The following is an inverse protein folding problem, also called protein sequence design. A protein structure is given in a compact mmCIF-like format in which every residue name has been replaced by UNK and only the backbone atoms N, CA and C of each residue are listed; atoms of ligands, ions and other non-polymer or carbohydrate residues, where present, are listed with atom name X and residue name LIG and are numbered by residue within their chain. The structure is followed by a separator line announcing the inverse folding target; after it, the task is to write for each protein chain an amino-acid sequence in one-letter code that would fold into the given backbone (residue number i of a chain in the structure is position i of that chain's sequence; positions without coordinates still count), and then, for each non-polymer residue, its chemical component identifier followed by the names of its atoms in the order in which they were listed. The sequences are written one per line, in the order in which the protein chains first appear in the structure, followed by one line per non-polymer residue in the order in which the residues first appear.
data_IF_729732279950
#
_entry.id   IF_729732279950
#
_cell.length_a   1.000
_cell.length_b   1.000
_cell.length_c   1.000
_cell.angle_alpha   90.00
_cell.angle_beta   90.00
_cell.angle_gamma   90.00
#
_symmetry.space_group_name_H-M   'P 1'
#
loop_
_entity.id
_entity.type
_entity.pdbx_description
1 polymer ?
#
# COMPACT_ATOMS: atom_id res chain seq x y z
N UNK A 1 -1.89 -7.49 53.01
CA UNK A 1 -0.46 -6.41 52.47
C UNK A 1 -0.03 -6.99 51.26
N UNK A 2 0.09 -6.96 49.61
CA UNK A 2 1.34 -6.39 48.74
C UNK A 2 0.82 -5.95 47.70
N UNK A 3 1.00 -4.98 47.30
CA UNK A 3 0.79 -4.59 46.11
C UNK A 3 2.37 -4.12 45.29
N UNK A 4 2.17 -4.25 44.32
CA UNK A 4 3.05 -3.79 43.12
C UNK A 4 2.73 -3.90 41.18
N UNK A 5 2.44 -3.07 41.40
CA UNK A 5 2.63 -2.65 39.42
C UNK A 5 3.38 -2.99 38.56
N UNK A 6 3.08 -3.51 37.82
CA UNK A 6 3.33 -3.88 36.21
C UNK A 6 3.30 -2.11 35.80
N UNK A 7 3.74 -1.55 34.63
CA UNK A 7 3.58 0.19 34.57
C UNK A 7 1.98 0.54 35.17
N UNK A 8 0.87 -0.44 34.62
CA UNK A 8 -0.20 -0.22 35.18
C UNK A 8 -1.25 -1.26 35.03
N UNK A 9 -0.62 -2.40 35.83
CA UNK A 9 -1.35 -3.66 36.39
C UNK A 9 -0.46 -4.25 37.19
N UNK A 10 -1.32 -5.15 38.38
CA UNK A 10 -0.31 -6.09 38.87
C UNK A 10 -1.70 -7.01 39.77
N UNK A 11 -1.29 -8.35 39.55
CA UNK A 11 -2.68 -9.13 40.05
C UNK A 11 -1.57 -10.21 41.95
N UNK A 12 -2.01 -9.85 42.79
CA UNK A 12 -1.89 -10.45 43.33
C UNK A 12 -3.06 -11.22 44.40
N UNK A 13 -2.55 -12.88 44.37
CA UNK A 13 -3.61 -14.08 45.02
C UNK A 13 -2.34 -14.79 45.30
N UNK A 14 -2.32 -15.38 46.57
CA UNK A 14 -1.55 -16.31 47.00
C UNK A 14 -0.25 -16.59 46.88
N UNK A 15 1.15 -15.88 46.68
CA UNK A 15 2.15 -16.23 46.72
C UNK A 15 3.11 -15.81 45.78
N UNK A 16 2.48 -16.03 44.37
CA UNK A 16 3.18 -16.41 43.05
C UNK A 16 3.02 -14.59 42.23
N UNK A 17 4.13 -14.95 42.42
CA UNK A 17 4.47 -12.82 41.45
C UNK A 17 5.02 -13.60 39.93
N UNK A 18 3.96 -13.58 39.72
CA UNK A 18 4.30 -13.61 37.76
C UNK A 18 4.85 -12.21 36.97
N UNK A 19 6.12 -12.22 36.54
CA UNK A 19 6.27 -11.04 35.76
C UNK A 19 6.28 -11.59 34.20
N UNK A 20 5.58 -10.94 33.53
CA UNK A 20 5.19 -11.30 32.06
C UNK A 20 6.04 -10.17 31.37
N UNK A 21 7.10 -10.49 30.56
CA UNK A 21 8.09 -9.93 29.51
C UNK A 21 7.14 -9.79 28.00
N UNK A 22 6.05 -8.75 27.57
CA UNK A 22 5.26 -8.80 26.66
C UNK A 22 5.90 -8.09 25.32
N UNK A 23 7.32 -7.46 25.51
CA UNK A 23 8.31 -6.78 24.82
C UNK A 23 8.16 -8.04 23.67
N UNK A 24 8.27 -9.19 23.09
CA UNK A 24 8.18 -10.08 22.04
C UNK A 24 7.11 -9.70 21.89
N UNK A 25 5.58 -9.33 22.54
CA UNK A 25 4.74 -9.05 20.89
C UNK A 25 4.77 -7.94 20.57
N UNK A 26 5.34 -6.72 21.08
CA UNK A 26 5.51 -5.29 20.46
C UNK A 26 6.71 -5.97 19.10
N UNK A 27 7.34 -6.39 19.12
CA UNK A 27 8.72 -7.10 18.43
C UNK A 27 8.26 -7.77 17.37
N UNK A 28 7.08 -8.99 17.92
CA UNK A 28 6.41 -9.40 16.49
C UNK A 28 4.89 -9.09 15.98
N UNK A 29 4.47 -8.04 16.40
CA UNK A 29 4.00 -6.82 15.96
C UNK A 29 4.40 -6.04 15.00
N UNK A 30 5.87 -5.58 15.00
CA UNK A 30 6.70 -4.31 14.20
C UNK A 30 7.04 -5.46 12.97
N UNK A 31 7.25 -6.68 13.17
CA UNK A 31 7.69 -7.66 11.89
C UNK A 31 6.51 -8.24 11.11
N UNK A 32 5.33 -8.55 11.82
CA UNK A 32 4.11 -8.50 11.38
C UNK A 32 3.89 -7.58 9.95
N UNK A 33 3.82 -6.46 10.87
CA UNK A 33 3.52 -4.93 9.90
C UNK A 33 4.38 -5.14 8.76
N UNK A 34 5.57 -5.16 9.13
CA UNK A 34 6.68 -4.95 8.05
C UNK A 34 6.51 -5.65 6.94
N UNK A 35 6.05 -6.96 7.25
CA UNK A 35 6.14 -8.25 6.46
C UNK A 35 4.79 -7.95 5.56
N UNK A 36 3.61 -7.15 6.18
CA UNK A 36 1.97 -6.99 5.22
C UNK A 36 2.39 -5.72 4.56
N UNK A 37 3.03 -5.29 5.04
CA UNK A 37 3.06 -3.55 4.11
C UNK A 37 3.99 -4.20 2.85
N UNK A 38 5.31 -4.95 2.99
CA UNK A 38 5.42 -5.71 1.44
C UNK A 38 5.17 -6.56 1.08
N UNK A 39 4.33 -7.47 1.62
CA UNK A 39 3.28 -8.41 0.76
C UNK A 39 2.35 -7.95 0.10
N UNK A 40 1.62 -6.27 0.48
CA UNK A 40 0.80 -6.00 -0.14
C UNK A 40 1.70 -5.25 -1.08
N UNK A 41 2.60 -4.64 -1.01
CA UNK A 41 3.08 -3.52 -2.37
C UNK A 41 3.51 -4.98 -3.64
N UNK A 42 3.93 -6.05 -3.27
CA UNK A 42 4.47 -6.93 -3.91
C UNK A 42 3.24 -7.71 -4.88
N UNK A 43 2.02 -7.72 -4.38
CA UNK A 43 1.21 -8.51 -4.96
C UNK A 43 0.36 -7.38 -5.64
N UNK A 44 0.56 -5.88 -5.67
CA UNK A 44 0.09 -4.55 -6.56
C UNK A 44 0.66 -5.05 -7.40
N UNK A 45 2.38 -5.22 -7.74
CA UNK A 45 3.46 -4.77 -8.65
C UNK A 45 2.28 -5.57 -10.08
N UNK A 46 2.05 -6.69 -10.17
CA UNK A 46 1.60 -7.60 -11.73
C UNK A 46 0.20 -7.14 -12.46
N UNK A 47 -0.51 -5.98 -11.19
CA UNK A 47 -1.54 -5.43 -11.45
C UNK A 47 -1.53 -3.77 -12.06
N UNK A 48 -0.11 -3.17 -11.46
CA UNK A 48 0.67 -1.91 -11.72
C UNK A 48 0.94 -2.11 -14.01
N UNK A 49 0.67 -0.88 -14.27
CA UNK A 49 0.81 -0.16 -15.53
C UNK A 49 2.00 -0.18 -15.57
N UNK A 50 3.08 -0.88 -16.45
CA UNK A 50 4.39 -1.24 -16.36
C UNK A 50 4.49 -1.29 -18.41
N UNK A 51 5.54 0.15 -18.34
CA UNK A 51 5.66 0.24 -19.92
C UNK A 51 7.55 -0.13 -19.90
N UNK A 52 8.29 0.81 -19.12
CA UNK A 52 9.31 0.30 -18.83
C UNK A 52 9.97 0.23 -17.49
N UNK A 53 9.08 0.01 -16.48
CA UNK A 53 9.42 -0.28 -15.55
C UNK A 53 9.97 1.39 -14.13
N UNK A 54 9.95 2.35 -14.50
CA UNK A 54 10.31 3.05 -13.45
C UNK A 54 9.09 3.77 -12.65
N UNK A 55 7.85 3.39 -13.05
CA UNK A 55 6.54 3.80 -12.05
C UNK A 55 6.90 2.89 -10.98
N UNK A 56 7.21 1.87 -11.45
CA UNK A 56 6.83 0.59 -10.36
C UNK A 56 8.05 0.46 -9.41
N UNK A 57 9.04 1.10 -9.94
CA UNK A 57 10.08 0.87 -9.19
C UNK A 57 9.99 2.14 -8.18
N UNK A 58 9.48 3.30 -8.36
CA UNK A 58 9.77 4.22 -7.44
C UNK A 58 8.47 4.47 -6.60
N UNK A 59 7.50 3.37 -6.75
CA UNK A 59 6.37 3.38 -6.07
C UNK A 59 6.96 2.39 -4.94
N UNK A 60 7.30 1.50 -5.57
CA UNK A 60 8.42 0.19 -4.40
C UNK A 60 9.01 0.90 -3.73
N UNK A 61 9.75 1.70 -4.32
CA UNK A 61 10.88 2.19 -3.43
C UNK A 61 10.49 3.33 -2.26
N UNK A 62 9.26 3.62 -2.48
CA UNK A 62 8.50 4.79 -1.82
C UNK A 62 7.48 3.87 -0.64
N UNK A 63 7.38 2.54 -0.93
CA UNK A 63 6.91 2.26 0.04
C UNK A 63 7.64 1.52 0.53
N UNK A 64 8.67 1.43 0.58
CA UNK A 64 9.72 0.18 0.87
C UNK A 64 10.04 1.46 2.07
N UNK A 65 10.11 2.72 1.93
CA UNK A 65 10.70 4.08 2.70
C UNK A 65 9.75 4.22 4.39
N UNK A 66 8.89 3.38 3.86
CA UNK A 66 7.66 3.34 4.75
C UNK A 66 6.78 2.27 5.29
N UNK A 67 7.87 1.31 5.02
CA UNK A 67 7.49 0.18 5.18
C UNK A 67 7.69 -0.41 6.98
N UNK A 68 6.30 -0.80 7.59
CA UNK A 68 6.64 -0.65 8.79
C UNK A 68 5.43 0.04 9.06
N UNK A 69 4.97 1.01 8.84
CA UNK A 69 4.09 2.52 9.38
C UNK A 69 3.11 1.81 9.35
N UNK A 70 2.33 0.56 8.81
CA UNK A 70 1.14 0.52 8.47
C UNK A 70 0.43 0.83 7.09
N UNK A 71 1.26 1.62 6.17
CA UNK A 71 0.71 1.81 4.83
C UNK A 71 1.88 1.21 4.06
N UNK A 72 1.25 1.66 2.23
CA UNK A 72 1.98 1.68 1.35
C UNK A 72 1.45 2.87 0.24
N UNK A 73 2.26 2.80 -0.46
CA UNK A 73 1.82 3.87 -1.89
C UNK A 73 1.32 2.89 -2.92
N UNK A 74 0.46 2.72 -3.02
CA UNK A 74 -0.28 2.19 -4.43
C UNK A 74 0.05 3.07 -5.82
N UNK A 75 0.29 4.16 -5.71
CA UNK A 75 0.92 4.73 -7.49
C UNK A 75 1.90 6.04 -6.50
N UNK A 76 2.78 6.15 -6.86
CA UNK A 76 3.77 7.38 -6.16
C UNK A 76 4.12 7.97 -7.70
N UNK A 77 4.39 9.27 -7.39
CA UNK A 77 4.74 10.32 -8.34
C UNK A 77 3.07 11.26 -8.84
N UNK A 78 3.92 12.29 -10.07
CA UNK A 78 2.73 12.79 -10.24
C UNK A 78 1.76 11.92 -11.61
N UNK A 79 2.12 11.31 -12.28
CA UNK A 79 1.03 10.22 -12.74
C UNK A 79 0.29 9.41 -12.28
N UNK A 80 0.81 8.84 -10.51
CA UNK A 80 -0.09 8.06 -9.87
C UNK A 80 -1.75 8.22 -9.71
N UNK A 81 -1.66 8.94 -9.88
CA UNK A 81 -3.47 9.22 -9.59
C UNK A 81 -4.06 9.15 -10.81
N UNK A 82 -3.40 9.94 -12.14
CA UNK A 82 -4.35 9.21 -13.15
C UNK A 82 -4.39 8.12 -13.84
N UNK A 83 -3.23 6.96 -13.22
CA UNK A 83 -2.48 5.75 -13.32
C UNK A 83 -3.81 5.10 -12.51
N UNK A 84 -3.75 5.45 -11.67
CA UNK A 84 -4.90 4.40 -10.02
C UNK A 84 -5.98 4.55 -10.68
N UNK A 85 -6.75 5.59 -10.90
CA UNK A 85 -7.91 6.58 -11.12
C UNK A 85 -8.53 5.76 -12.53
N UNK A 86 -7.38 5.06 -13.35
CA UNK A 86 -7.70 4.71 -14.34
C UNK A 86 -8.43 6.05 -15.65
N UNK A 87 -8.29 7.09 -15.46
CA UNK A 87 -9.04 8.22 -16.11
C UNK A 87 -7.85 9.20 -16.98
N UNK A 88 -7.98 9.63 -18.07
CA UNK A 88 -7.38 10.40 -18.17
C UNK A 88 -6.96 11.56 -18.06
N UNK A 89 -6.14 12.62 -17.87
CA UNK A 89 -6.01 13.67 -17.30
C UNK A 89 -5.67 14.62 -18.81
N UNK A 90 -6.30 16.01 -19.02
CA UNK A 90 -5.82 16.95 -19.69
C UNK A 90 -5.55 17.88 -19.80
N UNK A 91 -4.82 19.20 -20.08
CA UNK A 91 -4.61 20.49 -20.31
C UNK A 91 -6.23 21.25 -19.88
N UNK A 92 -6.34 21.87 -18.90
CA UNK A 92 -7.39 22.99 -18.63
C UNK A 92 -7.45 24.07 -20.49
N UNK A 93 -5.97 24.14 -20.44
CA UNK A 93 -6.48 25.47 -21.88
C UNK A 93 -6.52 24.70 -23.57
N UNK A 94 -5.72 23.79 -23.36
CA UNK A 94 -5.32 23.14 -24.70
C UNK A 94 -6.06 21.65 -25.00
N UNK A 95 -6.77 21.03 -24.20
CA UNK A 95 -7.28 19.79 -23.86
C UNK A 95 -6.43 18.69 -24.75
N UNK A 96 -4.59 18.80 -24.49
CA UNK A 96 -3.93 18.08 -24.60
C UNK A 96 -3.56 17.23 -23.37
N UNK A 97 -3.16 15.79 -23.49
CA UNK A 97 -2.76 15.25 -22.35
C UNK A 97 -1.49 15.81 -21.90
N UNK A 98 -0.72 16.03 -22.98
CA UNK A 98 0.58 16.94 -22.76
C UNK A 98 0.45 18.43 -22.42
N UNK A 99 0.36 18.66 -20.73
CA UNK A 99 0.11 19.69 -19.98
C UNK A 99 1.22 20.97 -20.76
N UNK A 100 0.60 22.12 -20.78
CA UNK A 100 2.53 23.05 -21.14
C UNK A 100 2.73 23.16 -19.11
N UNK A 101 4.09 23.73 -18.99
CA UNK A 101 4.17 24.15 -18.20
C UNK A 101 3.40 25.12 -18.05
N UNK A 102 3.00 25.56 -16.63
CA UNK A 102 2.25 26.62 -16.07
C UNK A 102 0.51 25.89 -16.71
N UNK A 103 0.40 25.11 -16.91
CA UNK A 103 -1.27 24.79 -17.19
C UNK A 103 -1.75 23.72 -16.21
N UNK A 104 -2.88 23.57 -15.18
CA UNK A 104 -3.29 22.85 -14.50
C UNK A 104 -3.95 21.27 -15.60
N UNK A 105 -4.08 20.31 -14.78
CA UNK A 105 -4.88 19.00 -15.44
C UNK A 105 -5.76 19.00 -15.18
N UNK A 106 -6.76 18.50 -15.56
CA UNK A 106 -8.42 18.49 -15.38
C UNK A 106 -8.47 16.48 -15.45
N UNK A 107 -10.02 16.11 -15.28
CA UNK A 107 -10.44 15.09 -15.38
C UNK A 107 -10.98 15.66 -17.30
N UNK A 108 -10.79 14.55 -18.07
CA UNK A 108 -11.28 14.64 -19.45
C UNK A 108 -13.05 14.92 -19.44
N UNK A 109 -13.84 14.58 -18.92
CA UNK A 109 -14.70 14.75 -18.12
C UNK A 109 -15.12 16.02 -17.65
N UNK A 110 -14.17 16.78 -17.13
CA UNK A 110 -14.54 18.21 -17.01
C UNK A 110 -13.99 19.37 -18.23
N UNK A 111 -13.50 18.91 -19.25
CA UNK A 111 -12.74 19.86 -20.26
C UNK A 111 -14.50 20.16 -20.74
N UNK A 112 -14.49 21.17 -21.23
CA UNK A 112 -15.61 21.92 -21.93
C UNK A 112 -15.05 21.61 -23.29
N UNK A 113 -13.89 21.99 -23.80
CA UNK A 113 -13.47 21.93 -25.45
C UNK A 113 -13.42 20.63 -26.03
N UNK A 114 -13.12 20.66 -27.33
CA UNK A 114 -12.65 19.46 -28.16
C UNK A 114 -11.39 18.64 -27.74
N UNK A 115 -11.37 17.49 -27.21
CA UNK A 115 -10.29 16.95 -27.18
C UNK A 115 -10.35 15.37 -27.95
N UNK A 116 -9.32 14.54 -28.41
CA UNK A 116 -9.16 13.09 -29.01
C UNK A 116 -8.87 12.04 -27.98
N UNK A 117 -8.80 13.13 -26.51
CA UNK A 117 -7.78 12.08 -25.60
C UNK A 117 -9.35 11.37 -24.67
N UNK A 118 -9.03 9.94 -24.39
CA UNK A 118 -10.60 8.94 -24.31
C UNK A 118 -10.44 9.29 -22.65
N UNK A 119 -11.46 9.63 -21.81
CA UNK A 119 -11.61 9.59 -20.20
C UNK A 119 -11.08 8.39 -19.80
N UNK A 120 -11.47 7.02 -20.22
CA UNK A 120 -10.62 6.37 -19.50
C UNK A 120 -9.45 5.66 -20.15
N UNK A 121 -8.06 5.36 -19.60
CA UNK A 121 -6.98 5.06 -19.60
C UNK A 121 -7.48 3.44 -20.27
N UNK A 122 -6.47 2.94 -21.02
CA UNK A 122 -6.07 1.73 -22.00
C UNK A 122 -4.58 1.57 -21.28
N UNK A 123 -4.45 0.70 -20.36
CA UNK A 123 -3.24 -0.22 -20.00
C UNK A 123 -2.92 -0.99 -20.86
N UNK A 124 -1.29 -0.95 -20.94
CA UNK A 124 -0.47 -1.65 -22.14
C UNK A 124 -0.43 -3.26 -21.01
N UNK A 125 -0.53 -4.21 -21.54
CA UNK A 125 -0.88 -5.31 -20.92
C UNK A 125 0.25 -6.49 -21.18
N UNK A 126 1.50 -5.82 -22.16
CA UNK A 126 2.59 -6.72 -22.42
C UNK A 126 3.17 -7.27 -21.56
N UNK A 127 4.22 -6.32 -20.39
CA UNK A 127 4.34 -6.87 -19.62
C UNK A 127 3.60 -6.93 -18.16
N UNK A 128 2.72 -6.63 -18.27
CA UNK A 128 1.37 -7.20 -16.94
C UNK A 128 0.30 -7.32 -17.71
N UNK A 129 -0.51 -8.81 -17.83
CA UNK A 129 -1.07 -9.01 -18.19
C UNK A 129 -2.47 -8.38 -17.47
N UNK A 130 -2.48 -8.64 -16.25
CA UNK A 130 -3.36 -7.95 -15.16
C UNK A 130 -3.62 -6.81 -14.57
N UNK A 131 -2.88 -5.67 -15.83
CA UNK A 131 -2.66 -3.89 -15.71
C UNK A 131 -4.08 -3.74 -15.98
N UNK A 132 -4.66 -2.83 -14.37
CA UNK A 132 -5.53 -2.41 -14.61
C UNK A 132 -6.12 -0.94 -13.78
N UNK A 133 -6.92 -0.27 -13.54
CA UNK A 133 -7.59 0.36 -12.57
C UNK A 133 -7.44 0.18 -11.18
N UNK A 134 -7.16 1.14 -10.25
CA UNK A 134 -7.69 0.55 -9.16
C UNK A 134 -6.90 -0.71 -8.28
N UNK A 135 -5.79 -0.82 -8.72
CA UNK A 135 -4.81 -2.55 -8.79
C UNK A 135 -4.77 -3.02 -7.47
N UNK A 136 -5.12 -2.03 -5.95
CA UNK A 136 -4.81 -2.82 -4.89
C UNK A 136 -6.13 -3.47 -4.34
N UNK A 137 -7.15 -3.03 -5.43
CA UNK A 137 -8.79 -4.42 -4.92
C UNK A 137 -8.41 -6.00 -5.61
N UNK A 138 -7.72 -5.94 -6.83
CA UNK A 138 -7.83 -7.00 -7.18
C UNK A 138 -6.76 -7.81 -6.44
N UNK A 139 -5.51 -7.44 -6.25
CA UNK A 139 -4.34 -7.33 -5.27
C UNK A 139 -4.52 -7.89 -3.80
N UNK A 140 -5.94 -6.93 -3.27
CA UNK A 140 -6.01 -7.81 -2.21
C UNK A 140 -7.12 -9.09 -2.27
N UNK A 141 -8.09 -9.10 -3.63
CA UNK A 141 -8.85 -10.35 -3.49
C UNK A 141 -8.03 -11.51 -3.75
N UNK A 142 -6.82 -11.53 -4.51
CA UNK A 142 -6.02 -12.68 -4.97
C UNK A 142 -5.09 -12.66 -3.80
N UNK A 143 -4.55 -12.20 -2.60
CA UNK A 143 -3.46 -12.93 -2.37
C UNK A 143 -3.88 -12.11 0.03
N UNK A 144 -5.35 -11.37 -0.49
CA UNK A 144 -5.22 -10.73 1.01
C UNK A 144 -5.43 -11.88 2.02
N UNK A 145 -6.00 -12.92 1.69
CA UNK A 145 -6.00 -14.13 2.84
C UNK A 145 -4.85 -14.68 3.01
N UNK A 146 -3.60 -14.44 2.37
CA UNK A 146 -2.45 -15.11 2.48
C UNK A 146 -1.76 -14.18 3.37
N UNK A 147 -1.79 -12.54 3.16
CA UNK A 147 -1.44 -11.53 3.46
C UNK A 147 -1.71 -11.69 5.33
N UNK A 148 -2.90 -11.97 5.43
CA UNK A 148 -3.39 -12.14 7.18
C UNK A 148 -2.99 -13.20 7.58
N UNK A 149 -2.79 -14.53 6.82
CA UNK A 149 -2.03 -15.74 7.08
C UNK A 149 -0.49 -15.62 7.43
N UNK A 150 0.23 -14.66 7.10
CA UNK A 150 1.64 -14.27 6.86
C UNK A 150 1.73 -13.36 8.24
N UNK A 151 0.66 -12.76 8.39
CA UNK A 151 0.85 -11.62 9.51
C UNK A 151 -0.06 -12.49 10.76
N UNK A 152 -0.72 -12.64 11.30
CA UNK A 152 -0.91 -13.70 12.24
C UNK A 152 0.37 -14.86 12.28
N UNK A 153 1.09 -15.68 11.35
CA UNK A 153 1.98 -16.69 11.70
C UNK A 153 3.36 -15.60 12.43
N UNK A 154 3.32 -14.16 11.87
CA UNK A 154 4.57 -13.47 12.69
C UNK A 154 4.30 -12.78 13.85
N UNK A 155 3.34 -12.33 14.04
CA UNK A 155 2.24 -12.05 15.27
C UNK A 155 2.23 -13.11 16.22
N UNK A 156 1.82 -14.24 16.28
CA UNK A 156 1.59 -15.46 17.27
C UNK A 156 2.35 -16.03 17.24
N UNK A 157 3.29 -16.75 15.91
CA UNK A 157 3.79 -18.01 15.86
C UNK A 157 5.62 -16.92 16.05
N UNK A 158 5.55 -17.24 17.80
CA UNK A 158 6.98 -17.04 17.98
C UNK A 158 8.00 -18.21 17.56
N UNK A 159 9.15 -18.28 17.45
CA UNK A 159 10.31 -19.11 17.32
C UNK A 159 10.48 -19.71 18.67
N UNK A 160 9.63 -20.77 18.97
CA UNK A 160 10.15 -21.63 20.26
C UNK A 160 11.29 -21.84 20.19
N UNK A 161 11.98 -20.67 21.57
CA UNK A 161 13.20 -20.89 21.30
C UNK A 161 13.92 -22.53 22.17
#
# INVERSE_FOLDING_TARGET
MATQHFPKWSMVDGGIKVKLDLSRFDKQYQKAQYGLDGDVMTSMVPFMPMQEGPFVNVTRAASAAIQGSGGAYAAFGPQGRFLYEGKTMVSEITGSTWARFDTKKVLVSQYSGKTAAKENLVYNKTAHPEAQAHWFEPAKKKDGKQWVKSAKKTAGGGKRG
#
